data_IF_958830164758
#
_entry.id   IF_958830164758
#
_cell.length_a   1.000
_cell.length_b   1.000
_cell.length_c   1.000
_cell.angle_alpha   90.00
_cell.angle_beta   90.00
_cell.angle_gamma   90.00
#
_symmetry.space_group_name_H-M   'P 1'
#
loop_
_entity.id
_entity.type
_entity.pdbx_description
1 polymer ?
#
# COMPACT_ATOMS: atom_id res chain seq x y z
N UNK A 1 13.20 -0.77 17.68
CA UNK A 1 11.87 -0.13 17.24
C UNK A 1 12.05 -0.15 16.01
N UNK A 2 12.95 0.41 14.94
CA UNK A 2 12.60 -0.02 13.77
C UNK A 2 12.02 -1.10 12.74
N UNK A 3 12.82 -2.53 13.06
CA UNK A 3 12.54 -3.61 13.05
C UNK A 3 10.64 -3.76 13.02
N UNK A 4 9.72 -3.74 13.91
CA UNK A 4 8.61 -3.43 14.06
C UNK A 4 7.70 -2.74 12.76
N UNK A 5 8.12 -1.02 13.21
CA UNK A 5 7.81 -0.48 11.93
C UNK A 5 7.49 -1.17 10.58
N UNK A 6 8.88 -1.28 10.30
CA UNK A 6 9.02 -1.83 9.19
C UNK A 6 8.38 -3.11 8.60
N UNK A 7 8.07 -4.27 9.80
CA UNK A 7 6.99 -5.66 9.61
C UNK A 7 5.84 -4.88 9.64
N UNK A 8 4.96 -3.79 10.34
CA UNK A 8 3.72 -3.14 10.34
C UNK A 8 3.74 -2.20 9.00
N UNK A 9 4.61 -1.80 8.58
CA UNK A 9 4.33 -0.75 7.32
C UNK A 9 4.42 -2.09 6.43
N UNK A 10 5.38 -3.46 5.99
CA UNK A 10 4.85 -4.24 5.13
C UNK A 10 3.82 -4.69 5.02
N UNK A 11 3.24 -5.27 6.32
CA UNK A 11 2.04 -5.42 6.79
C UNK A 11 0.94 -4.80 6.58
N UNK A 12 0.84 -3.63 6.23
CA UNK A 12 -0.04 -2.76 6.19
C UNK A 12 -0.36 -2.72 4.79
N UNK A 13 0.94 -2.78 4.14
CA UNK A 13 1.04 -2.34 2.11
C UNK A 13 0.22 -3.75 1.74
N UNK A 14 0.90 -5.09 2.25
CA UNK A 14 -0.01 -6.00 2.08
C UNK A 14 -1.56 -5.82 2.37
N UNK A 15 -2.09 -5.64 3.20
CA UNK A 15 -4.00 -5.45 3.48
C UNK A 15 -4.07 -4.33 2.76
N UNK A 16 -3.17 -3.22 2.68
CA UNK A 16 -4.29 -2.21 1.65
C UNK A 16 -4.06 -2.31 0.39
N UNK A 17 -3.43 -2.97 -0.26
CA UNK A 17 -3.34 -3.33 -2.12
C UNK A 17 -3.75 -4.77 -1.65
N UNK A 18 -3.91 -5.78 -1.53
CA UNK A 18 -4.48 -7.23 -1.19
C UNK A 18 -5.66 -6.82 -0.97
N UNK A 19 -5.71 -5.95 0.12
CA UNK A 19 -7.66 -5.74 0.27
C UNK A 19 -8.09 -4.77 -1.35
N UNK A 20 -7.55 -3.97 -1.49
CA UNK A 20 -7.83 -3.75 -2.63
C UNK A 20 -7.67 -4.69 -3.83
N UNK A 21 -7.28 -5.01 -4.25
CA UNK A 21 -7.07 -6.24 -5.21
C UNK A 21 -8.23 -7.16 -4.98
N UNK A 22 -8.14 -7.54 -4.04
CA UNK A 22 -9.38 -8.59 -3.48
C UNK A 22 -11.09 -7.74 -3.90
N UNK A 23 -11.19 -6.86 -3.37
CA UNK A 23 -12.45 -6.07 -3.85
C UNK A 23 -11.99 -6.16 -5.25
N UNK A 24 -11.53 -5.33 -6.04
CA UNK A 24 -11.62 -5.16 -7.55
C UNK A 24 -12.07 -6.80 -7.94
N UNK A 25 -10.96 -7.51 -7.92
CA UNK A 25 -11.46 -8.98 -8.09
C UNK A 25 -13.38 -9.52 -7.93
N UNK A 26 -13.32 -9.47 -6.66
CA UNK A 26 -14.44 -9.39 -6.28
C UNK A 26 -15.62 -8.58 -7.17
N UNK A 27 -15.33 -7.66 -7.54
CA UNK A 27 -16.36 -6.39 -8.16
C UNK A 27 -16.71 -7.03 -9.86
N UNK A 28 -15.17 -6.86 -10.24
CA UNK A 28 -14.85 -6.67 -11.72
C UNK A 28 -14.74 -7.47 -12.17
N UNK A 29 -13.95 -9.06 -11.91
CA UNK A 29 -13.66 -10.20 -11.74
C UNK A 29 -15.24 -10.92 -11.94
N UNK A 30 -15.78 -10.70 -11.09
CA UNK A 30 -17.20 -11.43 -10.76
C UNK A 30 -16.86 -12.45 -9.89
N UNK A 31 -16.01 -12.48 -9.19
CA UNK A 31 -15.44 -14.08 -8.11
C UNK A 31 -16.83 -13.99 -6.84
N UNK A 32 -17.03 -12.89 -6.76
CA UNK A 32 -18.35 -13.07 -5.69
C UNK A 32 -17.96 -12.17 -4.84
N UNK A 33 -19.29 -12.28 -3.99
CA UNK A 33 -18.81 -11.32 -2.58
C UNK A 33 -18.14 -11.92 -1.23
N UNK A 34 -17.77 -13.22 -2.05
CA UNK A 34 -16.73 -13.99 -0.94
C UNK A 34 -15.24 -13.16 -1.15
N UNK A 35 -14.88 -12.47 -1.99
CA UNK A 35 -13.68 -11.80 -2.46
C UNK A 35 -13.93 -10.54 -1.88
N UNK A 36 -15.04 -9.65 -2.09
CA UNK A 36 -15.55 -8.27 -1.85
C UNK A 36 -15.52 -8.15 -0.44
N UNK A 37 -15.68 -9.39 0.47
CA UNK A 37 -15.62 -9.43 1.96
C UNK A 37 -14.55 -9.37 2.42
N UNK A 38 -13.88 -10.20 1.81
CA UNK A 38 -12.23 -10.55 2.42
C UNK A 38 -11.52 -9.47 2.08
N UNK A 39 -11.58 -9.01 1.06
CA UNK A 39 -10.70 -7.25 0.60
C UNK A 39 -11.52 -6.08 1.77
N UNK A 40 -12.93 -6.32 2.04
CA UNK A 40 -13.20 -5.08 2.90
C UNK A 40 -12.44 -5.53 4.46
N UNK A 41 -12.55 -6.71 4.87
CA UNK A 41 -11.90 -7.33 5.96
C UNK A 41 -10.17 -6.40 5.84
N UNK A 42 -9.80 -7.12 5.11
CA UNK A 42 -8.22 -6.68 5.03
C UNK A 42 -7.97 -5.30 4.50
N UNK A 43 -8.68 -4.46 3.89
CA UNK A 43 -8.66 -2.91 4.20
C UNK A 43 -9.09 -2.64 6.09
N UNK A 44 -10.13 -3.10 6.26
CA UNK A 44 -10.33 -2.38 7.81
C UNK A 44 -9.00 -3.09 8.52
N UNK A 45 -8.50 -4.60 8.34
CA UNK A 45 -7.36 -5.02 9.19
C UNK A 45 -6.20 -4.06 9.49
N UNK A 46 -6.30 -3.24 7.95
CA UNK A 46 -4.79 -2.15 7.43
C UNK A 46 -4.69 -1.06 8.34
N UNK A 47 -6.37 -0.48 8.49
CA UNK A 47 -6.70 1.11 8.82
C UNK A 47 -6.21 0.33 10.62
N UNK A 48 -6.40 -0.68 11.60
CA UNK A 48 -6.18 -1.36 12.71
C UNK A 48 -4.30 -1.12 12.58
N UNK A 49 -4.00 -2.08 11.71
CA UNK A 49 -2.30 -1.96 11.34
C UNK A 49 -1.65 -0.64 11.59
N UNK A 50 -1.95 0.25 10.69
CA UNK A 50 -1.92 1.73 10.08
C UNK A 50 -1.73 2.51 11.79
N UNK A 51 -2.96 2.20 12.74
CA UNK A 51 -3.21 2.95 13.92
C UNK A 51 -1.67 2.31 14.98
N UNK A 52 -1.04 1.35 14.88
CA UNK A 52 -0.15 0.41 15.32
C UNK A 52 1.19 1.03 15.12
N UNK A 53 1.47 1.83 14.29
CA UNK A 53 2.50 2.63 13.76
C UNK A 53 3.28 3.49 15.20
N UNK A 54 4.40 3.08 15.93
CA UNK A 54 5.21 3.66 16.92
C UNK A 54 5.57 5.62 16.48
N UNK A 55 5.30 5.46 15.08
CA UNK A 55 5.66 7.16 14.95
C UNK A 55 4.18 8.11 15.55
N UNK A 56 4.61 9.17 16.05
CA UNK A 56 3.18 9.89 16.49
C UNK A 56 2.47 10.71 15.10
N UNK A 57 3.36 11.30 14.13
CA UNK A 57 2.82 11.88 13.18
C UNK A 57 2.10 11.28 12.17
N UNK A 58 0.97 11.27 12.35
CA UNK A 58 -0.32 10.43 11.35
C UNK A 58 -0.09 11.01 9.82
N UNK A 59 -0.31 12.43 9.86
CA UNK A 59 0.18 12.76 8.46
C UNK A 59 1.64 12.25 7.39
N UNK A 60 2.56 12.12 8.42
CA UNK A 60 3.95 11.64 7.78
C UNK A 60 3.67 10.24 7.26
N UNK A 61 3.27 9.32 8.49
CA UNK A 61 3.07 8.27 8.12
C UNK A 61 1.98 7.80 7.13
N UNK A 62 1.33 8.45 7.21
CA UNK A 62 0.32 8.27 5.62
C UNK A 62 0.76 8.34 5.07
N UNK A 63 1.67 9.80 4.60
CA UNK A 63 2.00 10.27 3.53
C UNK A 63 3.07 9.69 2.68
N UNK A 64 3.87 8.69 4.05
CA UNK A 64 4.90 7.27 3.73
C UNK A 64 4.24 5.99 2.93
N UNK A 65 3.26 6.11 3.63
CA UNK A 65 2.02 4.63 2.81
C UNK A 65 1.82 5.20 1.23
N UNK A 66 1.50 6.54 1.44
CA UNK A 66 0.77 6.86 0.27
C UNK A 66 1.90 6.05 -1.17
N UNK A 67 3.43 6.45 -0.65
CA UNK A 67 4.44 6.35 -2.02
C UNK A 67 4.38 5.01 -2.01
N UNK A 68 4.65 4.36 -0.69
CA UNK A 68 4.87 2.58 -1.06
C UNK A 68 3.66 2.22 -1.74
N UNK A 69 2.55 2.72 -1.29
CA UNK A 69 1.46 1.98 -2.28
C UNK A 69 1.26 2.39 -3.63
N UNK A 70 1.89 3.04 -4.28
CA UNK A 70 2.26 3.71 -5.56
C UNK A 70 2.83 2.51 -6.13
N UNK A 71 4.12 2.63 -5.32
CA UNK A 71 5.34 1.79 -5.79
C UNK A 71 4.60 -0.03 -5.18
N UNK A 72 4.25 -0.13 -4.44
CA UNK A 72 3.52 -1.51 -4.20
C UNK A 72 2.59 -1.95 -5.20
N UNK A 73 1.64 -1.12 -5.13
CA UNK A 73 0.46 -1.57 -6.36
C UNK A 73 1.07 -1.43 -7.81
N UNK A 74 2.06 -0.97 -8.00
CA UNK A 74 2.33 -1.89 -9.61
C UNK A 74 3.29 -2.78 -9.46
N UNK A 75 4.37 -3.10 -8.36
CA UNK A 75 4.71 -4.84 -7.84
C UNK A 75 3.81 -5.47 -7.59
N UNK A 76 2.49 -5.17 -7.61
CA UNK A 76 1.41 -6.11 -6.79
C UNK A 76 0.91 -6.63 -8.03
N UNK A 77 0.25 -5.87 -9.25
CA UNK A 77 0.02 -5.95 -10.63
C UNK A 77 0.82 -6.79 -11.36
N UNK A 78 2.28 -6.66 -10.65
CA UNK A 78 3.14 -7.44 -11.91
C UNK A 78 3.35 -9.17 -11.20
N UNK A 79 3.17 -9.39 -9.73
CA UNK A 79 3.74 -10.25 -9.17
C UNK A 79 1.87 -11.66 -9.55
N UNK A 80 0.59 -10.65 -9.38
CA UNK A 80 -0.82 -11.33 -9.30
C UNK A 80 -1.24 -11.02 -10.63
N UNK A 81 -1.12 -10.29 -11.50
CA UNK A 81 -1.78 -9.85 -12.77
C UNK A 81 -1.10 -9.93 -13.98
N UNK A 82 0.56 -10.29 -13.95
CA UNK A 82 1.65 -10.44 -14.55
C UNK A 82 1.40 -9.15 -15.94
N UNK A 83 1.03 -7.83 -15.30
CA UNK A 83 1.54 -6.40 -15.08
C UNK A 83 2.78 -6.25 -15.51
N UNK A 84 3.31 -5.43 -16.81
CA UNK A 84 4.18 -5.15 -17.05
C UNK A 84 4.22 -3.84 -17.48
N UNK A 85 5.31 -2.98 -15.73
CA UNK A 85 5.13 -1.71 -15.51
C UNK A 85 5.84 -0.86 -16.98
N UNK A 86 5.44 -0.39 -17.46
CA UNK A 86 6.16 0.67 -18.50
C UNK A 86 6.84 1.72 -18.14
N UNK A 87 8.19 2.35 -18.83
CA UNK A 87 8.64 3.65 -18.42
C UNK A 87 8.32 4.61 -17.26
N UNK A 88 7.03 5.12 -17.96
CA UNK A 88 6.54 5.62 -17.07
C UNK A 88 6.07 5.49 -15.91
N UNK A 89 5.23 4.35 -15.53
CA UNK A 89 4.79 3.74 -14.54
C UNK A 89 6.28 3.64 -13.27
N UNK A 90 6.97 3.45 -13.89
CA UNK A 90 8.30 3.28 -13.30
C UNK A 90 8.86 4.66 -12.73
N UNK A 91 9.17 5.48 -13.37
CA UNK A 91 9.58 7.05 -13.63
C UNK A 91 8.43 7.40 -12.59
N UNK A 92 7.14 7.34 -12.85
CA UNK A 92 5.67 8.11 -11.64
C UNK A 92 6.05 7.52 -10.28
N UNK A 93 6.60 6.12 -10.00
CA UNK A 93 7.23 5.14 -9.11
C UNK A 93 7.95 6.38 -8.34
N UNK A 94 8.91 6.31 -8.59
CA UNK A 94 10.02 7.07 -8.66
C UNK A 94 10.02 8.25 -7.99
N UNK A 95 9.40 8.97 -8.85
CA UNK A 95 8.47 10.50 -8.45
C UNK A 95 8.16 10.33 -7.32
N UNK A 96 6.74 9.46 -6.58
CA UNK A 96 6.43 9.22 -5.50
C UNK A 96 7.00 8.71 -4.44
N UNK A 97 7.80 7.96 -4.64
CA UNK A 97 9.20 7.68 -3.92
C UNK A 97 10.04 8.56 -3.43
N UNK A 98 10.36 9.65 -3.72
CA UNK A 98 11.41 10.59 -3.64
C UNK A 98 10.18 11.96 -3.41
N UNK A 99 9.06 11.78 -3.07
CA UNK A 99 7.90 12.87 -2.61
C UNK A 99 7.79 12.39 -1.06
N UNK A 100 7.48 11.02 -1.30
CA UNK A 100 7.75 10.52 0.27
C UNK A 100 9.32 10.86 1.03
N UNK A 101 9.91 10.59 0.56
CA UNK A 101 11.33 10.77 1.01
C UNK A 101 11.53 12.37 1.27
N UNK A 102 11.10 13.19 0.75
CA UNK A 102 10.79 14.24 0.57
C UNK A 102 10.19 14.65 2.33
N UNK A 103 8.96 13.69 2.17
CA UNK A 103 7.91 14.33 3.41
C UNK A 103 9.00 13.87 4.81
N UNK A 104 9.31 12.48 4.58
CA UNK A 104 9.90 11.87 5.59
C UNK A 104 11.41 12.64 6.02
N UNK A 105 12.32 12.90 5.17
CA UNK A 105 13.74 13.05 5.76
C UNK A 105 14.13 15.03 5.26
N UNK A 106 12.97 15.24 4.71
CA UNK A 106 13.46 16.90 4.57
C UNK A 106 13.53 17.63 6.11
N UNK A 107 14.47 18.47 6.08
CA UNK A 107 14.92 18.79 7.48
C UNK A 107 14.18 19.86 7.81
N UNK A 108 13.52 19.59 9.37
CA UNK A 108 12.76 20.68 9.68
C UNK A 108 13.02 20.29 11.57
#
# INVERSE_FOLDING_TARGET
MVVKSALLFVLAAILEIGGAWLVWQGVREHRGLTWVGAGVIALGAYGFVAAFQPDAHFGRVLAAYGGVFVAGSLLWGVVADGFRPDRWDITGAAVCLAGVGLIMYAPR
#
